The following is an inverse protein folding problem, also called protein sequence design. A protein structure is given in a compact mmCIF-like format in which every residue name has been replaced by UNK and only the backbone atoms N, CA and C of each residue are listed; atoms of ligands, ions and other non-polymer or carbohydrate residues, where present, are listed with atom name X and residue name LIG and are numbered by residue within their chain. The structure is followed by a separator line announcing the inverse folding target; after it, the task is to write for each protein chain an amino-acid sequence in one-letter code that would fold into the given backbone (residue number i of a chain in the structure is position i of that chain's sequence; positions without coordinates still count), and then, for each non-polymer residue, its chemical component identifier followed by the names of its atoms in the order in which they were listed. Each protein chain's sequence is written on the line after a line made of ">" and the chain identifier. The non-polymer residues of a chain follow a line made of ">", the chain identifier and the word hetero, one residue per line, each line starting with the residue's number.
data_IF_136485899895
#
_entry.id   IF_136485899895
#
_cell.length_a   1.000
_cell.length_b   1.000
_cell.length_c   1.000
_cell.angle_alpha   90.00
_cell.angle_beta   90.00
_cell.angle_gamma   90.00
#
_symmetry.space_group_name_H-M   'P 1'
#
loop_
_entity.id
_entity.type
_entity.pdbx_description
1 polymer ?
#
# COMPACT_ATOMS: atom_id res chain seq x y z
N UNK A 1 -3.02 12.47 -12.55
CA UNK A 1 -3.29 11.58 -11.32
C UNK A 1 -1.82 10.94 -11.52
N UNK A 2 -1.52 10.59 -10.13
CA UNK A 2 -0.01 9.84 -10.19
C UNK A 2 -0.83 8.36 -9.70
N UNK A 3 -0.18 7.40 -10.98
CA UNK A 3 -0.13 5.95 -10.93
C UNK A 3 1.07 5.84 -10.18
N UNK A 4 1.16 4.39 -9.54
CA UNK A 4 2.35 3.90 -9.30
C UNK A 4 2.11 2.71 -9.59
N UNK A 5 2.76 1.55 -10.87
CA UNK A 5 2.27 0.45 -11.29
C UNK A 5 3.25 -0.57 -10.50
N UNK A 6 2.83 -2.03 -10.49
CA UNK A 6 3.65 -2.21 -10.05
C UNK A 6 5.14 -2.99 -10.94
N UNK A 7 6.43 -2.97 -10.44
CA UNK A 7 7.18 -3.74 -11.35
C UNK A 7 6.60 -5.04 -11.95
N UNK A 8 7.70 -5.49 -12.94
CA UNK A 8 7.68 -6.54 -13.80
C UNK A 8 7.65 -7.69 -12.70
N UNK A 9 6.98 -8.84 -12.06
CA UNK A 9 6.74 -10.10 -11.50
C UNK A 9 7.92 -10.59 -10.78
N UNK A 10 8.99 -10.89 -12.39
CA UNK A 10 10.21 -11.44 -11.83
C UNK A 10 11.11 -10.49 -11.43
N UNK A 11 10.82 -9.10 -10.91
CA UNK A 11 11.65 -8.31 -10.10
C UNK A 11 11.42 -7.79 -8.48
N UNK A 12 10.11 -8.81 -8.44
CA UNK A 12 9.24 -8.26 -7.28
C UNK A 12 10.05 -9.44 -5.85
N UNK A 13 10.36 -8.95 -5.18
CA UNK A 13 10.80 -9.87 -3.83
C UNK A 13 9.42 -10.32 -3.01
N UNK A 14 9.33 -11.52 -2.72
CA UNK A 14 8.14 -12.08 -2.78
C UNK A 14 7.81 -11.53 -1.12
N UNK A 15 9.44 -11.39 -0.20
CA UNK A 15 9.27 -10.05 1.00
C UNK A 15 8.45 -9.13 1.18
N UNK A 16 8.67 -8.49 0.18
CA UNK A 16 7.66 -7.20 -0.37
C UNK A 16 5.90 -7.13 -0.97
N UNK A 17 5.73 -8.31 -0.56
CA UNK A 17 4.46 -8.66 -1.10
C UNK A 17 3.52 -9.26 0.18
N UNK A 18 2.27 -8.03 -0.01
CA UNK A 18 1.15 -8.74 1.37
C UNK A 18 -0.32 -8.60 0.63
N UNK A 19 -1.15 -9.39 1.40
CA UNK A 19 -2.60 -9.28 1.20
C UNK A 19 -3.24 -8.27 1.66
N UNK A 20 -4.51 -7.54 1.69
CA UNK A 20 -5.28 -6.27 1.62
C UNK A 20 -4.84 -6.28 3.46
N UNK A 21 -4.79 -6.80 4.23
CA UNK A 21 -4.61 -7.02 5.76
C UNK A 21 -3.22 -6.75 6.15
N UNK A 22 -2.37 -7.24 4.94
CA UNK A 22 -1.24 -7.28 5.63
C UNK A 22 -0.36 -5.95 5.26
N UNK A 23 -0.90 -5.25 4.31
CA UNK A 23 -0.79 -4.03 3.85
C UNK A 23 -1.37 -3.05 4.37
N UNK A 24 -2.33 -3.03 5.10
CA UNK A 24 -3.41 -2.23 5.72
C UNK A 24 -2.31 -2.24 7.00
N UNK A 25 -1.77 -3.37 7.57
CA UNK A 25 -0.85 -3.63 9.13
C UNK A 25 0.32 -2.98 8.58
N UNK A 26 1.08 -2.85 8.12
CA UNK A 26 2.11 -2.56 7.33
C UNK A 26 2.15 -0.91 7.67
N UNK A 27 1.07 -0.30 7.06
CA UNK A 27 0.86 1.22 6.86
C UNK A 27 0.00 1.76 7.82
N UNK A 28 0.26 0.91 9.35
CA UNK A 28 -0.99 1.55 10.47
C UNK A 28 -2.67 1.84 9.62
N UNK A 29 -2.76 1.63 8.72
CA UNK A 29 -4.13 2.11 7.90
C UNK A 29 -5.05 1.19 7.87
N UNK A 30 -6.33 1.24 7.84
CA UNK A 30 -7.85 0.82 7.48
C UNK A 30 -7.71 -0.16 6.41
N UNK A 31 -7.91 -1.57 6.30
CA UNK A 31 -8.29 -1.88 4.89
C UNK A 31 -9.05 -1.40 4.03
N UNK A 32 -9.92 -0.39 4.54
CA UNK A 32 -10.78 0.37 3.50
C UNK A 32 -10.24 1.72 3.12
N UNK A 33 -8.82 1.95 3.52
CA UNK A 33 -7.96 2.75 3.13
C UNK A 33 -7.43 2.59 1.59
N UNK A 34 -6.75 0.65 2.42
CA UNK A 34 -5.93 0.23 0.68
C UNK A 34 -7.14 -0.08 -0.34
N UNK A 35 -8.47 -0.40 0.15
CA UNK A 35 -9.36 -0.47 -0.92
C UNK A 35 -9.46 0.82 -2.10
N UNK A 36 -9.26 1.83 -0.92
CA UNK A 36 -9.91 3.44 -1.44
C UNK A 36 -8.40 3.65 -2.39
N UNK A 37 -7.19 3.36 -2.19
CA UNK A 37 -6.09 3.51 -2.81
C UNK A 37 -6.09 2.66 -4.77
N UNK A 38 -6.64 1.46 -4.17
CA UNK A 38 -7.19 0.75 -5.07
C UNK A 38 -7.95 1.32 -6.25
N UNK A 39 -9.24 1.83 -5.81
CA UNK A 39 -10.50 2.38 -6.26
C UNK A 39 -9.91 3.81 -6.91
N UNK A 40 -8.97 4.36 -6.35
CA UNK A 40 -8.50 5.68 -6.80
C UNK A 40 -7.15 5.09 -8.40
N UNK A 41 -6.90 4.07 -8.81
CA UNK A 41 -5.60 3.42 -9.27
C UNK A 41 -4.66 3.85 -9.04
N UNK A 42 -4.08 4.38 -7.35
CA UNK A 42 -2.81 4.43 -6.93
C UNK A 42 -2.08 3.39 -6.70
N UNK A 43 -2.75 2.21 -6.47
CA UNK A 43 -1.96 0.85 -6.52
C UNK A 43 -2.69 -0.12 -7.53
N UNK A 44 -2.41 -0.97 -8.16
CA UNK A 44 -3.15 -2.35 -8.16
C UNK A 44 -2.49 -3.41 -7.44
N UNK A 45 -3.80 -4.40 -7.66
CA UNK A 45 -3.36 -6.04 -7.56
C UNK A 45 -2.22 -6.64 -8.21
N UNK A 46 -1.07 -7.26 -8.00
CA UNK A 46 -0.48 -8.56 -8.73
C UNK A 46 -1.45 -9.29 -9.57
N UNK A 47 -1.01 -9.19 -10.97
CA UNK A 47 -2.05 -9.53 -11.72
C UNK A 47 -2.29 -11.74 -11.36
N UNK A 48 -1.62 -12.13 -10.52
CA UNK A 48 -1.41 -13.64 -10.23
C UNK A 48 -2.76 -14.07 -10.32
N UNK A 49 -2.72 -15.34 -11.46
CA UNK A 49 -3.97 -15.57 -11.94
C UNK A 49 -4.54 -16.61 -10.93
N UNK A 50 -6.06 -16.71 -10.33
CA UNK A 50 -6.40 -17.66 -9.29
C UNK A 50 -6.19 -17.36 -7.68
N UNK A 51 -5.17 -16.90 -7.62
CA UNK A 51 -4.36 -16.45 -6.30
C UNK A 51 -5.01 -14.86 -5.27
N UNK A 52 -4.97 -15.26 -4.34
CA UNK A 52 -5.05 -13.74 -3.49
C UNK A 52 -4.75 -12.36 -3.90
N UNK A 53 -5.83 -11.49 -3.78
CA UNK A 53 -5.03 -10.37 -4.03
C UNK A 53 -4.10 -9.78 -3.61
N UNK A 54 -2.76 -9.59 -4.34
CA UNK A 54 -1.54 -9.48 -3.38
C UNK A 54 -1.41 -8.37 -3.84
N UNK A 55 -0.72 -7.30 -2.64
CA UNK A 55 0.15 -5.58 -3.29
C UNK A 55 1.42 -5.57 -3.11
N UNK A 56 1.93 -4.60 -3.52
CA UNK A 56 3.25 -4.56 -3.62
C UNK A 56 3.96 -3.37 -2.68
N UNK A 57 4.68 -3.38 -1.27
CA UNK A 57 4.23 -2.54 -0.32
C UNK A 57 5.23 -1.27 -0.90
N UNK A 58 6.73 -1.44 -1.26
CA UNK A 58 6.88 -0.17 -2.13
C UNK A 58 6.38 0.35 -2.98
N UNK A 59 5.49 0.10 -4.16
CA UNK A 59 3.94 0.88 -4.61
C UNK A 59 2.75 1.59 -3.43
N UNK A 60 2.48 0.67 -2.26
CA UNK A 60 1.39 0.98 -1.83
C UNK A 60 2.24 2.21 -1.04
N UNK A 61 3.51 2.39 -0.53
CA UNK A 61 4.06 3.27 0.45
C UNK A 61 3.99 4.26 -0.50
N UNK A 62 5.00 4.34 -2.02
CA UNK A 62 4.51 5.64 -2.40
C UNK A 62 3.09 6.24 -2.90
N UNK A 63 1.68 5.00 -2.83
CA UNK A 63 0.44 6.12 -3.01
C UNK A 63 0.07 6.47 -1.73
N UNK A 64 0.57 5.86 -0.23
CA UNK A 64 0.60 6.32 0.87
C UNK A 64 0.77 7.82 0.90
N UNK A 65 2.43 8.18 0.81
CA UNK A 65 2.98 9.01 0.77
C UNK A 65 2.46 10.41 0.04
N UNK A 66 1.94 9.89 -1.65
CA UNK A 66 1.16 10.77 -2.16
C UNK A 66 0.02 11.10 -1.90
N UNK A 67 -0.80 10.36 -0.91
CA UNK A 67 -2.05 10.68 -0.36
C UNK A 67 -1.60 11.39 1.40
N UNK A 68 -0.22 11.58 1.32
CA UNK A 68 0.04 11.92 2.96
C UNK A 68 -0.15 13.61 2.39
N UNK A 69 0.37 13.70 1.68
CA UNK A 69 0.55 15.08 0.49
C UNK A 69 -0.35 15.65 0.31
N UNK A 70 -1.14 15.28 -0.51
CA UNK A 70 -2.50 15.91 -1.32
C UNK A 70 -4.16 15.54 -1.15
N UNK A 71 -3.86 14.47 0.06
CA UNK A 71 -5.41 13.72 -0.38
C UNK A 71 -5.94 13.74 1.02
N UNK A 72 -7.09 13.67 1.26
CA UNK A 72 -8.65 13.32 2.39
C UNK A 72 -8.20 12.14 3.25
N UNK A 73 -7.26 11.65 2.61
CA UNK A 73 -7.53 9.80 2.93
C UNK A 73 -6.14 9.12 3.82
N UNK A 74 -5.95 10.55 4.82
CA UNK A 74 -4.37 10.19 5.54
C UNK A 74 -4.82 9.28 6.19
N UNK A 75 -3.45 8.13 6.88
CA UNK A 75 -3.86 7.26 7.77
C UNK A 75 -4.83 8.29 9.24
N UNK A 76 -5.30 7.60 9.95
CA UNK A 76 -6.11 8.53 11.15
C UNK A 76 -4.56 8.66 12.04
N UNK A 77 -4.96 9.81 12.56
CA UNK A 77 -3.98 11.05 13.17
C UNK A 77 -3.36 10.12 14.07
N UNK A 78 -4.47 8.97 14.58
CA UNK A 78 -4.28 8.29 16.42
C UNK A 78 -3.62 6.79 16.11
N UNK A 79 -3.40 5.95 14.94
CA UNK A 79 -3.12 4.92 14.82
C UNK A 79 -1.43 4.80 14.40
N UNK A 80 -0.35 5.57 14.94
CA UNK A 80 0.75 4.95 14.48
C UNK A 80 1.18 4.71 15.82
N UNK A 81 1.92 3.35 15.53
CA UNK A 81 2.59 2.54 16.81
C UNK A 81 4.01 3.31 16.58
N UNK A 82 4.71 3.56 18.02
CA UNK A 82 6.09 4.33 18.18
C UNK A 82 7.17 3.67 16.90
N UNK A 83 7.92 4.80 16.46
CA UNK A 83 8.93 4.50 15.29
C UNK A 83 8.22 4.12 13.63
N UNK A 84 7.12 5.23 13.77
CA UNK A 84 6.50 4.59 12.51
C UNK A 84 6.84 5.93 11.16
N UNK A 85 6.96 5.78 10.20
CA UNK A 85 7.73 6.76 9.15
C UNK A 85 6.72 6.94 7.70
N UNK A 86 6.32 7.68 7.04
CA UNK A 86 5.85 7.95 5.72
C UNK A 86 6.65 7.24 4.86
N UNK A 87 5.89 6.39 4.29
CA UNK A 87 6.44 5.63 2.90
C UNK A 87 7.37 4.80 3.65
N UNK A 88 7.36 4.00 4.35
CA UNK A 88 7.75 2.79 4.89
C UNK A 88 6.93 1.88 5.64
N UNK A 89 6.82 0.65 5.01
CA UNK A 89 6.13 -0.52 5.65
C UNK A 89 7.12 -0.75 7.15
N UNK A 90 6.19 -0.86 8.20
CA UNK A 90 6.37 -1.21 9.70
C UNK A 90 7.08 -2.63 9.29
N UNK A 91 8.31 -2.54 10.08
CA UNK A 91 8.73 -3.91 9.84
C UNK A 91 8.30 -4.56 10.84
#
# INVERSE_FOLDING_TARGET
>A
MAVYPNPPLDQINPADLADRAGTATAFGVSESTVKRWVMLGLIEALPIPGGPHLYHLPTAALAEHHTWQHGANRPARGGRRPGWQVGQAAA
#
